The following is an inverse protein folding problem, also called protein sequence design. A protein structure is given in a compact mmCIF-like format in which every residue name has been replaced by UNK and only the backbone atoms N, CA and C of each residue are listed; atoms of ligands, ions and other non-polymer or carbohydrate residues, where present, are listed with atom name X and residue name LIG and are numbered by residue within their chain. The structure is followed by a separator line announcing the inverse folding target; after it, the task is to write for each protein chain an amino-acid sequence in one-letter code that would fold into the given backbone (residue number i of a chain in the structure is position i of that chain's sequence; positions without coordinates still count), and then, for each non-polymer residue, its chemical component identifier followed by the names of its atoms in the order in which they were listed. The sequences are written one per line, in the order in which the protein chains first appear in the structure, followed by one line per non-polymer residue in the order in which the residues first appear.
data_IF_176333806455
#
_entry.id   IF_176333806455
#
_cell.length_a   1.000
_cell.length_b   1.000
_cell.length_c   1.000
_cell.angle_alpha   90.00
_cell.angle_beta   90.00
_cell.angle_gamma   90.00
#
_symmetry.space_group_name_H-M   'P 1'
#
loop_
_entity.id
_entity.type
_entity.pdbx_description
1 polymer ?
#
# COMPACT_ATOMS: atom_id res chain seq x y z
N UNK A 1 -48.30 -14.60 -47.57
CA UNK A 1 -48.34 -14.71 -46.56
C UNK A 1 -46.98 -13.71 -46.35
N UNK A 2 -46.74 -12.73 -44.91
CA UNK A 2 -45.82 -12.15 -45.45
C UNK A 2 -45.45 -13.01 -43.48
N UNK A 3 -44.29 -12.78 -43.22
CA UNK A 3 -43.67 -13.26 -42.20
C UNK A 3 -44.09 -12.09 -41.20
N UNK A 4 -45.30 -12.47 -40.61
CA UNK A 4 -45.38 -11.78 -39.02
C UNK A 4 -44.59 -12.01 -37.55
N UNK A 5 -43.78 -13.15 -37.99
CA UNK A 5 -42.77 -13.46 -36.69
C UNK A 5 -41.87 -13.49 -36.56
N UNK A 6 -40.90 -12.59 -37.95
CA UNK A 6 -40.29 -12.14 -38.13
C UNK A 6 -39.77 -10.80 -37.48
N UNK A 7 -40.73 -10.11 -37.42
CA UNK A 7 -41.22 -8.81 -36.67
C UNK A 7 -40.98 -8.82 -34.98
N UNK A 8 -41.53 -9.50 -34.82
CA UNK A 8 -41.73 -10.16 -33.28
C UNK A 8 -40.57 -10.42 -32.86
N UNK A 9 -39.48 -11.54 -33.41
CA UNK A 9 -38.26 -12.30 -32.65
C UNK A 9 -37.18 -10.47 -32.98
N UNK A 10 -37.22 -9.67 -33.47
CA UNK A 10 -36.32 -8.55 -33.72
C UNK A 10 -37.08 -7.71 -32.41
N UNK A 11 -38.12 -7.34 -31.84
CA UNK A 11 -38.46 -6.60 -31.15
C UNK A 11 -37.97 -7.04 -29.49
N UNK A 12 -38.37 -8.75 -29.83
CA UNK A 12 -37.68 -9.28 -28.57
C UNK A 12 -36.21 -9.24 -27.39
N UNK A 13 -35.25 -8.98 -28.92
CA UNK A 13 -34.18 -8.81 -28.67
C UNK A 13 -33.21 -7.18 -28.20
N UNK A 14 -34.74 -6.71 -28.70
CA UNK A 14 -34.77 -5.04 -28.17
C UNK A 14 -34.72 -4.92 -26.61
N UNK A 15 -35.35 -5.64 -25.99
CA UNK A 15 -35.64 -5.59 -24.59
C UNK A 15 -35.04 -6.13 -23.83
N UNK A 16 -33.86 -6.88 -24.06
CA UNK A 16 -32.95 -7.62 -22.88
C UNK A 16 -31.66 -7.81 -23.06
N UNK A 17 -31.66 -6.26 -22.39
CA UNK A 17 -30.05 -5.72 -21.95
C UNK A 17 -29.67 -4.80 -21.68
N UNK A 18 -30.07 -4.38 -20.41
CA UNK A 18 -29.61 -3.43 -19.39
C UNK A 18 -28.83 -4.40 -18.62
N UNK A 19 -27.72 -4.72 -19.09
CA UNK A 19 -26.16 -4.85 -18.67
C UNK A 19 -25.90 -4.13 -17.76
N UNK A 20 -26.99 -3.79 -16.57
CA UNK A 20 -26.43 -2.74 -15.09
C UNK A 20 -24.46 -3.54 -15.09
N UNK A 21 -24.28 -2.94 -15.13
CA UNK A 21 -22.51 -2.59 -14.92
C UNK A 21 -22.74 -2.52 -13.48
N UNK A 22 -23.25 -3.21 -12.53
CA UNK A 22 -22.43 -2.86 -11.10
C UNK A 22 -21.30 -2.85 -10.85
N UNK A 23 -21.11 -0.99 -11.33
CA UNK A 23 -19.52 -0.67 -10.51
C UNK A 23 -19.43 -0.85 -9.09
N UNK A 24 -19.18 -1.90 -8.62
CA UNK A 24 -18.51 -1.78 -7.04
C UNK A 24 -17.50 -0.74 -7.33
N UNK A 25 -18.38 0.47 -6.67
CA UNK A 25 -18.02 1.67 -5.96
C UNK A 25 -18.17 1.49 -4.58
N UNK A 26 -16.63 0.84 -4.76
CA UNK A 26 -15.87 0.94 -3.17
C UNK A 26 -15.80 2.13 -2.57
N UNK A 27 -17.03 1.90 -1.79
CA UNK A 27 -16.76 3.33 -1.01
C UNK A 27 -15.25 3.76 -0.53
N UNK A 28 -14.61 4.09 -1.36
CA UNK A 28 -13.02 5.26 -0.81
C UNK A 28 -13.62 6.19 0.72
N UNK A 29 -14.07 4.79 1.56
CA UNK A 29 -13.48 5.12 3.18
C UNK A 29 -11.70 5.43 3.42
N UNK A 30 -11.68 6.31 3.90
CA UNK A 30 -10.34 6.73 3.83
C UNK A 30 -9.74 5.37 4.66
N UNK A 31 -9.10 4.80 4.59
CA UNK A 31 -8.35 3.68 5.22
C UNK A 31 -7.84 4.35 6.47
N UNK A 32 -7.99 4.47 7.44
CA UNK A 32 -6.86 4.56 8.41
C UNK A 32 -6.08 3.47 9.04
N UNK A 33 -4.42 3.62 8.95
CA UNK A 33 -3.90 2.56 9.16
C UNK A 33 -4.14 1.99 10.70
N UNK A 34 -4.37 0.61 11.12
CA UNK A 34 -4.67 0.46 12.51
C UNK A 34 -6.10 0.78 12.88
N UNK A 35 -7.27 1.56 11.90
CA UNK A 35 -8.51 1.51 12.23
C UNK A 35 -9.48 0.08 13.43
N UNK A 36 -8.72 -0.38 13.09
CA UNK A 36 -8.83 -2.42 13.10
C UNK A 36 -8.06 -2.40 14.00
N UNK A 37 -7.38 -1.92 14.74
CA UNK A 37 -6.15 -2.35 15.58
C UNK A 37 -5.25 -2.98 15.35
N UNK A 38 -4.12 -3.45 16.29
CA UNK A 38 -3.03 -3.76 15.53
C UNK A 38 -3.33 -5.24 15.40
N UNK A 39 -2.72 -5.69 14.44
CA UNK A 39 -2.00 -7.24 13.60
C UNK A 39 -2.17 -8.56 14.72
N UNK A 40 -2.63 -9.33 15.04
CA UNK A 40 -2.25 -10.67 15.57
C UNK A 40 -2.70 -11.66 15.06
N UNK A 41 -1.93 -12.58 15.01
CA UNK A 41 -2.08 -13.85 14.70
C UNK A 41 -3.60 -14.60 15.00
N UNK A 42 -4.43 -15.52 14.15
CA UNK A 42 -5.78 -16.18 14.42
C UNK A 42 -5.44 -17.13 15.44
N UNK A 43 -6.51 -17.52 15.82
CA UNK A 43 -6.06 -18.43 17.50
C UNK A 43 -5.83 -19.97 16.92
N UNK A 44 -6.13 -20.40 15.59
CA UNK A 44 -5.28 -21.46 14.50
C UNK A 44 -4.47 -21.56 14.38
N UNK A 45 -3.56 -20.48 14.77
CA UNK A 45 -2.08 -19.69 13.86
C UNK A 45 -2.04 -20.00 12.15
N UNK A 46 -3.51 -19.81 11.68
CA UNK A 46 -3.21 -20.13 10.39
C UNK A 46 -3.16 -18.70 9.00
N UNK A 47 -3.96 -17.72 9.44
CA UNK A 47 -3.42 -16.22 9.34
C UNK A 47 -3.35 -14.94 10.00
N UNK A 48 -3.20 -13.72 9.71
CA UNK A 48 -3.25 -12.71 10.10
C UNK A 48 -4.98 -12.15 9.99
N UNK A 49 -5.41 -11.60 11.67
CA UNK A 49 -6.43 -10.70 11.88
C UNK A 49 -6.13 -9.46 12.63
N UNK A 50 -6.65 -8.77 12.58
CA UNK A 50 -6.64 -7.44 13.02
C UNK A 50 -7.33 -7.17 14.46
N UNK A 51 -7.17 -6.60 15.51
CA UNK A 51 -7.13 -6.80 17.06
C UNK A 51 -8.61 -6.92 17.46
N UNK A 52 -10.06 -6.21 16.48
CA UNK A 52 -11.15 -6.39 16.39
C UNK A 52 -11.80 -8.08 15.79
N UNK A 53 -10.78 -8.46 15.52
CA UNK A 53 -11.25 -10.14 15.08
C UNK A 53 -11.39 -10.31 13.36
N UNK A 54 -11.42 -9.22 12.77
CA UNK A 54 -11.75 -8.99 11.29
C UNK A 54 -10.34 -9.74 10.41
N UNK A 55 -10.32 -10.59 9.57
CA UNK A 55 -9.24 -11.05 8.61
C UNK A 55 -8.56 -10.04 8.09
N UNK A 56 -7.26 -10.28 8.18
CA UNK A 56 -5.91 -9.36 7.50
C UNK A 56 -5.39 -9.85 6.07
N UNK A 57 -5.59 -9.64 5.14
CA UNK A 57 -5.24 -9.79 3.42
C UNK A 57 -4.05 -9.04 3.32
N UNK A 58 -2.83 -9.99 3.63
CA UNK A 58 -1.50 -9.06 3.41
C UNK A 58 -1.48 -8.86 1.77
N UNK A 59 -1.71 -7.81 1.25
CA UNK A 59 -1.36 -7.49 0.00
C UNK A 59 -0.37 -6.67 0.09
N UNK A 60 1.26 -6.84 0.08
CA UNK A 60 2.85 -6.35 -0.03
C UNK A 60 3.48 -5.84 -1.42
N UNK A 61 3.17 -5.01 -1.09
CA UNK A 61 4.72 -4.45 -2.40
C UNK A 61 6.01 -4.66 -1.46
N UNK A 62 7.48 -4.52 -2.42
CA UNK A 62 8.35 -4.80 -2.15
C UNK A 62 9.21 -3.84 -2.81
N UNK A 63 9.17 -2.52 -1.83
CA UNK A 63 10.46 -1.05 -2.07
C UNK A 63 11.57 -1.02 -0.82
N UNK A 64 12.03 -2.30 -1.42
CA UNK A 64 13.57 -2.33 -0.36
C UNK A 64 14.22 -1.57 -0.50
N UNK A 65 14.75 -0.69 -1.22
CA UNK A 65 15.81 0.12 -1.26
C UNK A 65 15.13 1.34 -1.17
N UNK A 66 13.80 1.56 -0.65
CA UNK A 66 13.26 2.85 -0.74
C UNK A 66 14.06 4.23 -0.19
N UNK A 67 14.43 4.02 1.05
CA UNK A 67 15.56 4.86 1.74
C UNK A 67 16.60 5.50 1.20
N UNK A 68 16.81 3.95 0.69
CA UNK A 68 18.39 4.35 -0.16
C UNK A 68 18.01 5.35 -1.64
N UNK A 69 16.95 5.23 -2.17
CA UNK A 69 16.97 5.30 -4.19
C UNK A 69 16.11 6.70 -4.55
N UNK A 70 15.00 6.96 -3.24
CA UNK A 70 13.92 7.65 -3.65
C UNK A 70 14.50 9.02 -2.13
N UNK A 71 13.45 10.41 -3.16
CA UNK A 71 13.59 11.22 -2.00
C UNK A 71 12.10 11.43 -1.43
N UNK A 72 12.24 12.24 -0.85
CA UNK A 72 10.09 12.48 -0.09
C UNK A 72 9.36 13.00 -1.04
N UNK A 73 9.89 13.62 -2.39
CA UNK A 73 8.39 13.91 -3.35
C UNK A 73 8.57 12.38 -4.11
N UNK A 74 9.23 11.60 -4.41
CA UNK A 74 9.33 9.97 -5.21
C UNK A 74 8.76 9.24 -3.58
N UNK A 75 8.74 9.47 -2.70
CA UNK A 75 8.43 8.36 -1.77
C UNK A 75 6.58 8.68 -1.62
N UNK A 76 6.74 9.92 -1.41
CA UNK A 76 5.09 10.13 -1.99
C UNK A 76 4.38 9.61 -3.18
N UNK A 77 4.77 9.58 -3.65
CA UNK A 77 4.41 9.24 -4.93
C UNK A 77 4.08 7.86 -5.54
N UNK A 78 5.29 6.72 -4.69
CA UNK A 78 4.97 5.53 -4.44
C UNK A 78 4.31 5.23 -3.72
N UNK A 79 4.35 5.70 -2.47
CA UNK A 79 3.53 4.99 -1.30
C UNK A 79 1.72 5.42 -1.88
N UNK A 80 1.37 6.36 -2.66
CA UNK A 80 -0.22 6.92 -2.59
C UNK A 80 0.10 6.01 -4.18
N UNK A 81 0.47 5.36 -5.12
CA UNK A 81 0.47 4.91 -6.17
C UNK A 81 0.63 3.16 -5.83
N UNK A 82 0.74 2.78 -4.54
CA UNK A 82 0.95 1.79 -3.77
C UNK A 82 -0.66 1.78 -2.85
N UNK A 83 -1.36 2.63 -2.44
CA UNK A 83 -2.34 2.80 -2.49
C UNK A 83 -3.42 2.93 -3.04
N UNK A 84 -3.46 3.38 -3.81
CA UNK A 84 -4.29 3.35 -5.24
C UNK A 84 -4.77 2.02 -5.99
N UNK A 85 -3.42 1.59 -5.96
CA UNK A 85 -3.42 -0.13 -6.34
C UNK A 85 -4.08 -0.94 -5.32
N UNK A 86 -4.11 -0.73 -4.04
CA UNK A 86 -4.89 -0.76 -3.29
C UNK A 86 -4.17 -2.26 -2.16
N UNK A 87 -2.96 -2.12 -2.00
CA UNK A 87 -1.22 -2.08 -1.57
C UNK A 87 -1.58 -2.05 -0.23
N UNK A 88 -1.72 -2.82 0.76
CA UNK A 88 -1.79 -2.18 2.44
C UNK A 88 -0.64 -2.65 3.13
N UNK A 89 -0.09 -3.42 2.80
CA UNK A 89 1.66 -3.16 3.07
C UNK A 89 2.76 -3.03 2.18
N UNK A 90 3.88 -2.03 2.93
CA UNK A 90 4.87 -2.18 1.86
C UNK A 90 6.35 -2.48 2.82
N UNK A 91 7.26 -3.58 2.00
CA UNK A 91 8.06 -3.98 2.85
C UNK A 91 9.42 -2.95 2.55
N UNK A 92 10.59 -2.92 3.56
CA UNK A 92 11.03 -1.34 3.20
C UNK A 92 12.41 -2.38 4.43
N UNK A 93 13.29 -2.53 3.65
CA UNK A 93 14.74 -2.78 4.33
C UNK A 93 15.55 -1.09 5.39
N UNK A 94 15.24 -1.77 6.25
CA UNK A 94 15.59 -0.18 7.33
C UNK A 94 17.16 0.09 6.72
N UNK A 95 17.85 -0.69 6.87
CA UNK A 95 19.44 -0.75 6.27
C UNK A 95 19.86 -2.00 5.45
N UNK A 96 20.07 -1.65 4.34
CA UNK A 96 20.42 -2.60 3.24
C UNK A 96 21.81 -3.27 3.49
N UNK A 97 22.51 -2.25 4.06
CA UNK A 97 24.22 -2.92 4.40
C UNK A 97 25.02 -2.10 5.48
N UNK A 98 26.10 -1.90 6.31
CA UNK A 98 26.66 -1.54 7.07
C UNK A 98 27.51 -0.99 6.15
N UNK A 99 27.89 0.65 6.23
CA UNK A 99 27.01 1.56 6.88
C UNK A 99 26.07 1.29 5.40
N UNK A 100 24.91 1.77 6.06
CA UNK A 100 23.89 2.08 4.91
C UNK A 100 23.99 3.64 4.82
N UNK A 101 23.37 4.11 3.48
CA UNK A 101 23.70 5.91 3.01
C UNK A 101 22.06 6.06 2.70
N UNK A 102 21.47 6.97 2.74
CA UNK A 102 20.17 7.32 2.33
C UNK A 102 20.36 8.26 0.82
N UNK A 103 18.94 8.62 0.10
CA UNK A 103 19.21 9.04 -1.30
C UNK A 103 19.65 10.64 -0.81
N UNK A 104 19.98 11.44 0.67
CA UNK A 104 20.10 12.64 0.34
C UNK A 104 21.83 12.24 0.84
N UNK A 105 22.57 11.36 0.77
CA UNK A 105 24.15 10.86 1.31
C UNK A 105 24.18 10.84 2.55
N UNK A 106 23.48 10.69 3.57
CA UNK A 106 23.49 10.65 4.83
C UNK A 106 23.45 9.11 5.33
N UNK A 107 24.32 9.26 6.28
CA UNK A 107 24.91 7.67 6.95
C UNK A 107 23.66 7.39 8.13
N UNK A 108 23.41 6.09 8.05
CA UNK A 108 23.01 5.49 8.98
C UNK A 108 23.20 5.09 10.51
N UNK A 109 24.63 5.23 10.74
CA UNK A 109 25.36 5.41 11.68
C UNK A 109 26.34 6.46 11.39
N UNK A 110 26.92 6.90 12.74
CA UNK A 110 28.03 8.36 12.72
C UNK A 110 29.71 7.79 12.57
N UNK A 111 29.87 6.45 13.03
CA UNK A 111 31.06 5.64 12.80
C UNK A 111 31.09 4.51 11.66
N UNK A 112 29.85 4.34 11.21
CA UNK A 112 29.34 3.45 10.24
C UNK A 112 29.21 1.86 10.60
N UNK A 113 29.83 1.65 11.88
CA UNK A 113 29.63 0.47 12.74
C UNK A 113 28.85 0.19 13.74
N UNK A 114 28.57 1.24 14.74
CA UNK A 114 28.16 1.28 16.10
C UNK A 114 27.05 1.72 16.26
N UNK A 115 25.90 0.38 16.19
CA UNK A 115 24.51 0.84 16.89
C UNK A 115 24.21 1.33 17.42
N UNK A 116 25.02 2.06 18.52
CA UNK A 116 24.84 2.82 19.34
C UNK A 116 25.23 4.44 19.02
N UNK A 117 25.72 4.46 18.07
CA UNK A 117 26.13 5.94 17.71
C UNK A 117 24.96 6.37 16.52
N UNK A 118 23.99 6.12 16.22
CA UNK A 118 22.85 6.59 15.53
C UNK A 118 22.98 8.17 15.41
N UNK A 119 23.35 8.91 14.24
CA UNK A 119 22.81 10.46 13.76
C UNK A 119 21.30 10.35 13.55
N UNK A 120 20.35 10.88 14.57
CA UNK A 120 18.89 11.21 14.63
C UNK A 120 18.75 13.12 14.41
N UNK A 121 19.77 13.94 14.46
CA UNK A 121 20.12 15.08 13.62
C UNK A 121 20.17 15.75 12.44
N UNK A 122 19.01 16.75 12.26
CA UNK A 122 19.02 17.32 10.75
C UNK A 122 17.95 16.54 10.11
N UNK A 123 17.60 17.65 9.27
CA UNK A 123 16.72 17.42 7.94
C UNK A 123 17.13 16.95 7.16
N UNK A 124 16.35 15.86 6.61
CA UNK A 124 16.89 14.56 5.71
C UNK A 124 17.96 13.82 6.13
N UNK A 125 18.42 13.65 7.51
CA UNK A 125 19.29 12.67 8.12
C UNK A 125 18.58 11.80 7.75
N UNK A 126 19.46 10.11 7.76
CA UNK A 126 19.18 8.81 7.49
C UNK A 126 17.69 8.40 7.99
N UNK A 127 17.64 8.80 9.60
CA UNK A 127 16.43 8.51 10.58
C UNK A 127 15.34 9.61 10.33
N UNK A 128 15.74 10.54 10.08
CA UNK A 128 14.42 11.88 9.92
C UNK A 128 13.77 10.90 8.32
N UNK A 129 14.99 10.81 7.45
CA UNK A 129 14.19 10.31 6.27
C UNK A 129 13.40 9.04 6.43
N UNK A 130 13.89 8.10 7.19
CA UNK A 130 13.16 6.73 7.62
C UNK A 130 11.76 7.33 8.15
N UNK A 131 11.72 7.96 9.04
CA UNK A 131 10.67 8.49 10.13
C UNK A 131 9.32 9.20 8.74
N UNK A 132 9.86 9.93 8.24
CA UNK A 132 9.22 10.03 7.03
C UNK A 132 8.62 9.57 6.03
N UNK A 133 8.92 8.13 5.76
CA UNK A 133 8.72 7.18 5.14
C UNK A 133 7.13 6.61 6.11
N UNK A 134 7.95 6.11 6.71
CA UNK A 134 6.92 6.02 8.18
C UNK A 134 5.43 6.68 8.34
N UNK A 135 5.87 7.69 8.69
CA UNK A 135 4.33 8.77 8.78
C UNK A 135 3.43 8.93 7.06
N UNK A 136 4.44 8.87 6.34
CA UNK A 136 3.47 8.84 4.74
C UNK A 136 2.85 8.06 4.58
N UNK A 137 3.48 6.50 4.62
CA UNK A 137 2.60 5.23 4.84
C UNK A 137 1.69 5.12 5.63
N UNK A 138 1.55 5.84 7.10
CA UNK A 138 0.44 6.47 7.73
C UNK A 138 -1.18 6.82 7.06
N UNK A 139 -0.84 7.88 6.14
CA UNK A 139 -1.64 8.58 5.21
C UNK A 139 -2.69 7.50 4.49
#
# INVERSE_FOLDING_TARGET
MKNKNLVLFVLLLLLGGELTSASAQGKSGIYKPWSHGRLKVSKENRYLMNADGTPFFWLGDTGWLLPEKLNRDEVAYYLEHCRQAGFNVVQVQTINGVPAMNFYGQYSMIDGFNFKNIDRKGVYGYWDHMDYIIQKAEQ
#
